data_IF_450081455812
#
_entry.id   IF_450081455812
#
_cell.length_a   1.000
_cell.length_b   1.000
_cell.length_c   1.000
_cell.angle_alpha   90.00
_cell.angle_beta   90.00
_cell.angle_gamma   90.00
#
_symmetry.space_group_name_H-M   'P 1'
#
loop_
_entity.id
_entity.type
_entity.pdbx_description
1 polymer ?
#
# COMPACT_ATOMS: atom_id res chain seq x y z
N UNK A 1 20.22 6.47 -4.44
CA UNK A 1 19.33 6.87 -4.81
C UNK A 1 18.57 6.07 -5.87
N UNK A 2 17.79 5.25 -4.80
CA UNK A 2 16.83 4.09 -4.84
C UNK A 2 15.49 4.29 -5.27
N UNK A 3 15.23 4.45 -6.82
CA UNK A 3 14.17 5.21 -7.44
C UNK A 3 12.75 4.92 -6.92
N UNK A 4 11.44 5.69 -6.12
CA UNK A 4 10.53 5.26 -6.04
C UNK A 4 9.81 3.97 -6.98
N UNK A 5 10.28 3.70 -7.94
CA UNK A 5 9.68 2.66 -8.72
C UNK A 5 9.61 1.49 -8.20
N UNK A 6 11.25 1.21 -7.71
CA UNK A 6 11.67 0.40 -7.33
C UNK A 6 10.34 -0.72 -6.30
N UNK A 7 10.55 0.57 -4.92
CA UNK A 7 9.99 0.20 -4.11
C UNK A 7 8.67 -0.27 -4.15
N UNK A 8 7.63 0.47 -4.96
CA UNK A 8 6.32 0.04 -5.13
C UNK A 8 6.24 -1.23 -5.72
N UNK A 9 7.19 -1.55 -7.16
CA UNK A 9 7.23 -2.72 -7.89
C UNK A 9 7.44 -4.07 -6.77
N UNK A 10 8.95 -3.95 -6.14
CA UNK A 10 9.05 -4.57 -4.91
C UNK A 10 7.54 -4.91 -4.31
N UNK A 11 7.05 -3.89 -3.43
CA UNK A 11 5.88 -3.90 -2.63
C UNK A 11 4.75 -4.89 -3.42
N UNK A 12 4.17 -5.01 -4.37
CA UNK A 12 3.61 -5.44 -5.26
C UNK A 12 3.80 -7.18 -5.90
N UNK A 13 5.24 -7.24 -5.69
CA UNK A 13 5.34 -8.52 -6.28
C UNK A 13 5.64 -9.56 -4.86
N UNK A 14 4.98 -10.54 -5.52
CA UNK A 14 4.62 -12.00 -5.08
C UNK A 14 6.11 -12.82 -4.25
N UNK A 15 7.59 -12.44 -4.85
CA UNK A 15 8.77 -12.87 -4.45
C UNK A 15 9.18 -12.17 -3.94
N UNK A 16 8.91 -11.29 -2.92
CA UNK A 16 9.33 -9.98 -2.77
C UNK A 16 10.15 -11.29 -1.34
N UNK A 17 11.01 -10.77 -0.65
CA UNK A 17 11.25 -11.09 0.67
C UNK A 17 10.33 -10.33 1.91
N UNK A 18 10.28 -10.76 2.72
CA UNK A 18 9.41 -10.73 3.92
C UNK A 18 10.41 -9.80 4.90
N UNK A 19 11.77 -9.73 4.41
CA UNK A 19 12.43 -8.50 5.32
C UNK A 19 12.48 -7.19 4.76
N UNK A 20 12.46 -7.23 2.97
CA UNK A 20 12.56 -6.38 2.10
C UNK A 20 10.84 -5.60 2.27
N UNK A 21 9.72 -6.37 2.65
CA UNK A 21 8.24 -5.95 3.43
C UNK A 21 8.72 -5.04 4.14
N UNK A 22 9.11 -5.77 5.50
CA UNK A 22 8.75 -5.11 6.01
C UNK A 22 9.55 -3.65 6.49
N UNK A 23 10.71 -3.68 5.80
CA UNK A 23 11.33 -2.21 5.50
C UNK A 23 10.87 -1.56 5.10
N UNK A 24 9.50 -2.03 3.50
CA UNK A 24 8.64 -1.04 2.97
C UNK A 24 7.41 -0.70 3.50
N UNK A 25 7.30 -1.64 4.82
CA UNK A 25 6.14 -1.31 5.66
C UNK A 25 6.73 -0.07 6.78
N UNK A 26 7.63 0.09 6.98
CA UNK A 26 8.16 1.19 8.35
C UNK A 26 8.37 2.39 6.72
N UNK A 27 8.64 2.27 5.45
CA UNK A 27 9.03 3.38 4.53
C UNK A 27 7.59 4.56 5.18
N UNK A 28 8.34 5.70 4.98
CA UNK A 28 7.51 6.64 5.36
C UNK A 28 6.64 7.31 3.82
N UNK A 29 6.66 7.04 2.99
CA UNK A 29 6.00 6.72 1.73
C UNK A 29 4.48 6.30 1.87
N UNK A 30 3.55 6.84 1.73
CA UNK A 30 2.42 6.50 2.06
C UNK A 30 1.85 5.62 0.36
N UNK A 31 2.44 5.69 -0.55
CA UNK A 31 2.33 5.20 -1.63
C UNK A 31 2.72 3.38 -1.51
N UNK A 32 4.22 3.29 -1.05
CA UNK A 32 4.71 2.29 -0.97
C UNK A 32 3.85 1.16 -0.32
N UNK A 33 3.40 1.77 1.16
CA UNK A 33 2.58 1.26 1.84
C UNK A 33 1.33 0.73 1.58
N UNK A 34 1.02 1.55 0.41
CA UNK A 34 -0.54 1.23 -0.27
C UNK A 34 -0.20 -0.08 -0.99
N UNK A 35 0.79 -0.13 -1.71
CA UNK A 35 1.09 -1.32 -2.51
C UNK A 35 1.40 -2.59 -2.13
N UNK A 36 1.92 -2.35 -0.99
CA UNK A 36 1.88 -3.66 0.03
C UNK A 36 0.72 -4.06 0.59
N UNK A 37 0.09 -3.16 0.88
CA UNK A 37 -1.62 -3.61 1.06
C UNK A 37 -2.27 -4.44 -0.40
N UNK A 38 -1.80 -4.27 -1.58
CA UNK A 38 -2.49 -4.72 -3.08
C UNK A 38 -1.79 -5.95 -3.24
N UNK A 39 -0.30 -6.25 -1.89
CA UNK A 39 0.02 -7.50 -2.75
C UNK A 39 -0.75 -8.58 -1.21
N UNK A 40 -1.08 -9.54 -2.23
CA UNK A 40 -1.37 -10.76 -1.63
C UNK A 40 -0.78 -11.82 -0.52
N UNK A 41 0.78 -11.64 -1.30
CA UNK A 41 1.23 -12.72 -0.16
C UNK A 41 2.01 -11.93 1.08
N UNK A 42 1.47 -11.01 1.01
CA UNK A 42 1.75 -9.79 1.88
C UNK A 42 1.12 -10.81 3.50
N UNK A 43 2.05 -10.88 4.49
CA UNK A 43 1.50 -11.23 6.13
C UNK A 43 0.48 -10.51 6.56
N UNK A 44 -0.87 -11.12 6.98
CA UNK A 44 -1.78 -10.40 7.52
C UNK A 44 -1.34 -9.48 8.96
N UNK A 45 -0.13 -9.50 9.76
CA UNK A 45 0.40 -8.95 10.45
C UNK A 45 0.46 -7.45 10.11
N UNK A 46 1.90 -8.16 8.94
CA UNK A 46 2.20 -7.04 8.29
C UNK A 46 1.39 -5.68 8.08
N UNK A 47 0.21 -6.63 6.85
CA UNK A 47 -1.14 -6.08 5.82
C UNK A 47 -1.58 -5.07 7.21
N UNK A 48 -1.95 -5.45 8.67
CA UNK A 48 -2.44 -4.46 9.62
C UNK A 48 -2.06 -3.28 10.34
N UNK A 49 -0.85 -3.39 10.47
CA UNK A 49 0.03 -2.84 10.84
C UNK A 49 0.57 -1.57 9.97
N UNK A 50 0.41 -2.29 8.39
CA UNK A 50 0.71 -0.95 7.26
C UNK A 50 -0.67 -0.11 6.86
N UNK A 51 -2.00 -0.40 7.32
CA UNK A 51 -3.15 -0.09 7.33
C UNK A 51 -3.64 0.51 8.16
N UNK A 52 -3.05 0.27 9.64
CA UNK A 52 -3.39 1.20 10.33
C UNK A 52 -2.62 2.60 10.62
N UNK A 53 -1.33 2.75 9.97
CA UNK A 53 -0.22 3.66 9.24
C UNK A 53 -0.87 4.66 8.69
N UNK A 54 -1.49 4.22 7.62
CA UNK A 54 -2.00 4.80 6.91
C UNK A 54 -3.41 5.44 6.91
N UNK A 55 -4.15 5.13 7.97
CA UNK A 55 -5.23 5.41 8.74
C UNK A 55 -4.71 6.79 9.61
N UNK A 56 -3.80 6.25 10.32
CA UNK A 56 -3.26 7.26 11.20
C UNK A 56 -3.17 8.27 10.36
N UNK A 57 -1.91 8.62 9.35
CA UNK A 57 -1.58 9.71 8.32
C UNK A 57 -2.70 10.32 8.09
N UNK A 58 -3.72 9.60 7.41
CA UNK A 58 -5.39 9.84 7.05
C UNK A 58 -6.36 10.68 7.69
N UNK A 59 -6.03 10.64 9.52
CA UNK A 59 -6.57 11.59 10.64
C UNK A 59 -5.30 12.31 10.77
N UNK A 60 -4.54 12.66 10.39
CA UNK A 60 -3.47 13.53 10.69
C UNK A 60 -3.29 14.67 9.70
N UNK A 61 -4.56 14.46 8.19
CA UNK A 61 -5.00 15.38 7.65
C UNK A 61 -3.83 15.07 6.00
N UNK A 62 -2.96 13.82 6.25
CA UNK A 62 -2.39 13.56 5.05
C UNK A 62 -3.32 12.76 3.67
N UNK A 63 -4.07 14.15 2.42
CA UNK A 63 -4.57 13.38 1.42
C UNK A 63 -4.42 12.39 0.48
N UNK A 64 -3.06 12.41 0.91
CA UNK A 64 -2.61 11.19 -0.06
C UNK A 64 -2.98 9.98 0.08
N UNK A 65 -2.31 9.76 1.53
CA UNK A 65 -2.93 8.71 2.89
C UNK A 65 -4.17 8.11 2.15
N UNK A 66 -5.32 9.15 2.60
CA UNK A 66 -6.85 9.24 2.41
C UNK A 66 -7.49 8.71 1.00
N UNK A 67 -6.75 9.55 0.07
CA UNK A 67 -6.92 9.16 -1.58
C UNK A 67 -6.21 7.22 -1.57
N UNK A 68 -5.44 6.87 -1.23
CA UNK A 68 -4.31 5.82 -1.24
C UNK A 68 -5.47 4.47 -0.59
N UNK A 69 -5.93 5.01 0.66
CA UNK A 69 -6.93 3.70 1.63
C UNK A 69 -8.34 4.30 0.48
N UNK A 70 -9.14 5.28 0.21
CA UNK A 70 -10.23 5.30 -0.68
C UNK A 70 -9.94 4.37 -2.01
N UNK A 71 -8.75 4.25 -2.77
CA UNK A 71 -8.27 3.47 -3.63
C UNK A 71 -8.16 1.94 -3.91
N UNK A 72 -7.85 1.86 -2.16
CA UNK A 72 -7.94 0.27 -1.69
C UNK A 72 -8.74 -0.16 -1.71
N UNK A 73 -9.79 0.51 -1.09
CA UNK A 73 -11.49 0.17 -1.25
C UNK A 73 -11.69 0.17 -2.08
N UNK A 74 -11.56 0.79 -3.41
CA UNK A 74 -12.54 0.45 -4.57
C UNK A 74 -11.35 -0.89 -5.58
N UNK A 75 -10.41 -0.69 -5.25
CA UNK A 75 -9.59 -2.04 -5.67
C UNK A 75 -10.00 -3.31 -5.46
N UNK A 76 -10.05 -3.40 -3.78
CA UNK A 76 -10.72 -4.72 -3.51
C UNK A 76 -11.78 -5.47 -3.57
N UNK A 77 -13.08 -4.36 -4.19
CA UNK A 77 -14.30 -4.86 -4.65
C UNK A 77 -15.05 -5.49 -5.72
N UNK A 78 -14.08 -6.18 -6.34
CA UNK A 78 -14.21 -7.31 -7.20
C UNK A 78 -14.34 -6.87 -8.37
N UNK A 79 -14.19 -5.06 -8.85
CA UNK A 79 -14.36 -4.25 -10.56
C UNK A 79 -13.53 -4.84 -10.93
N UNK A 80 -12.97 -5.17 -11.60
CA UNK A 80 -12.01 -5.17 -12.88
C UNK A 80 -11.72 -3.54 -13.68
N UNK A 81 -10.81 -3.08 -13.10
CA UNK A 81 -10.18 -1.95 -13.53
C UNK A 81 -11.01 -1.24 -14.50
N UNK A 82 -12.48 -1.37 -14.42
CA UNK A 82 -13.57 -0.52 -15.80
C UNK A 82 -14.01 -0.04 -15.06
N UNK A 83 -14.42 0.62 -13.87
CA UNK A 83 -16.01 2.07 -13.27
C UNK A 83 -15.04 3.02 -12.62
N UNK A 84 -13.86 3.18 -13.12
CA UNK A 84 -13.41 4.39 -12.27
C UNK A 84 -14.53 5.58 -12.35
N UNK A 85 -14.81 6.22 -11.46
CA UNK A 85 -15.70 7.25 -11.37
C UNK A 85 -14.59 8.54 -11.72
N UNK A 86 -15.30 9.58 -12.70
CA UNK A 86 -15.30 10.37 -13.32
C UNK A 86 -14.66 11.90 -12.77
#
# INVERSE_FOLDING_TARGET
MTDPMDATALAGDPTASPEALSRLADDPSPAVRAALLANPSLPADLRYQVHAGLRADAAAGNGEAENLLAWLRYDRSDRTACDRPE
#
